data_IF_346617188776
#
_entry.id   IF_346617188776
#
_cell.length_a   1.000
_cell.length_b   1.000
_cell.length_c   1.000
_cell.angle_alpha   90.00
_cell.angle_beta   90.00
_cell.angle_gamma   90.00
#
_symmetry.space_group_name_H-M   'P 1'
#
loop_
_entity.id
_entity.type
_entity.pdbx_description
1 polymer ?
#
# COMPACT_ATOMS: atom_id res chain seq x y z
N UNK A 1 -1.65 -17.25 6.27
CA UNK A 1 -0.11 -16.76 6.09
C UNK A 1 -0.32 -15.30 6.52
N UNK A 2 0.19 -15.15 8.14
CA UNK A 2 0.40 -13.85 8.75
C UNK A 2 1.45 -13.18 8.03
N UNK A 3 1.46 -12.33 7.26
CA UNK A 3 2.91 -11.94 6.83
C UNK A 3 3.16 -11.05 8.26
N UNK A 4 4.37 -11.27 8.35
CA UNK A 4 5.43 -10.20 9.28
C UNK A 4 4.94 -8.38 9.08
N UNK A 5 4.71 -7.91 9.47
CA UNK A 5 4.61 -6.01 9.23
C UNK A 5 6.17 -6.18 9.84
N UNK A 6 7.04 -5.92 9.10
CA UNK A 6 8.36 -5.56 8.83
C UNK A 6 8.23 -4.17 8.85
N UNK A 7 7.91 -3.50 9.99
CA UNK A 7 7.95 -2.12 9.96
C UNK A 7 9.16 -1.28 9.62
N UNK A 8 9.64 -1.11 8.34
CA UNK A 8 10.58 -0.19 8.23
C UNK A 8 10.55 1.08 9.05
N UNK A 9 11.43 2.02 8.98
CA UNK A 9 11.44 2.78 9.73
C UNK A 9 10.72 3.86 9.34
N UNK A 10 10.45 3.85 7.92
CA UNK A 10 9.17 4.44 7.10
C UNK A 10 8.15 3.86 6.34
N UNK A 11 7.58 2.95 6.57
CA UNK A 11 6.52 2.29 6.39
C UNK A 11 5.15 2.83 7.12
N UNK A 12 4.35 2.88 5.95
CA UNK A 12 3.10 3.32 6.80
C UNK A 12 2.64 2.66 8.04
N UNK A 13 2.14 3.20 8.89
CA UNK A 13 1.35 2.40 10.44
C UNK A 13 -0.24 2.27 9.47
N UNK A 14 -0.68 1.16 10.49
CA UNK A 14 -1.87 0.88 10.03
C UNK A 14 -2.66 2.08 10.37
N UNK A 15 -2.79 3.01 11.01
CA UNK A 15 -3.74 4.29 11.68
C UNK A 15 -2.90 4.93 10.56
N UNK A 16 -2.00 5.36 9.91
CA UNK A 16 -1.49 6.25 8.66
C UNK A 16 -2.25 5.84 7.41
N UNK A 17 -2.45 4.28 7.30
CA UNK A 17 -2.88 3.81 6.21
C UNK A 17 -4.59 3.64 6.18
N UNK A 18 -5.35 3.51 7.45
CA UNK A 18 -6.55 3.58 7.23
C UNK A 18 -7.19 5.20 6.79
N UNK A 19 -6.14 6.24 7.35
CA UNK A 19 -6.49 7.53 6.49
C UNK A 19 -6.58 7.84 5.02
N UNK A 20 -5.48 7.00 5.23
CA UNK A 20 -5.29 7.24 3.56
C UNK A 20 -6.22 6.05 2.07
N UNK A 21 -6.15 5.32 2.95
CA UNK A 21 -6.96 4.28 1.92
C UNK A 21 -8.01 5.01 1.36
N UNK A 22 -9.28 5.10 2.28
CA UNK A 22 -10.40 5.86 1.77
C UNK A 22 -10.41 7.21 0.61
N UNK A 23 -8.81 7.54 0.49
CA UNK A 23 -8.70 9.02 -0.30
C UNK A 23 -8.20 8.44 -1.60
N UNK A 24 -8.13 6.87 -1.71
CA UNK A 24 -7.28 6.75 -2.53
C UNK A 24 -8.35 5.89 -3.76
N UNK A 25 -8.00 6.44 -5.30
CA UNK A 25 -9.12 6.41 -6.39
C UNK A 25 -9.53 4.58 -5.93
N UNK A 26 -10.31 4.70 -6.78
CA UNK A 26 -11.43 3.36 -6.72
C UNK A 26 -11.23 2.40 -7.45
N UNK A 27 -10.58 1.09 -7.41
CA UNK A 27 -10.09 0.19 -8.28
C UNK A 27 -11.24 0.02 -9.55
N UNK A 28 -10.73 0.63 -10.63
CA UNK A 28 -11.25 0.20 -12.15
C UNK A 28 -11.49 -0.84 -12.35
N UNK A 29 -12.64 -1.55 -13.10
CA UNK A 29 -13.55 -2.72 -13.18
C UNK A 29 -12.72 -2.79 -14.91
N UNK A 30 -12.48 -2.87 -15.60
CA UNK A 30 -12.04 -3.24 -16.64
C UNK A 30 -10.31 -3.61 -16.71
N UNK A 31 -10.48 -4.61 -17.39
CA UNK A 31 -8.28 -4.90 -17.25
C UNK A 31 -8.30 -5.59 -16.04
N UNK A 32 -6.49 -6.04 -16.39
CA UNK A 32 -6.19 -7.17 -15.72
C UNK A 32 -5.97 -7.03 -13.98
N UNK A 33 -6.90 -8.05 -13.11
CA UNK A 33 -6.30 -7.76 -11.39
C UNK A 33 -4.96 -7.45 -11.35
N UNK A 34 -4.62 -6.18 -10.38
CA UNK A 34 -3.23 -5.77 -9.82
C UNK A 34 -2.57 -6.86 -9.21
N UNK A 35 -1.73 -7.02 -9.20
CA UNK A 35 -0.88 -8.59 -8.24
C UNK A 35 -0.50 -7.72 -7.13
N UNK A 36 -0.32 -6.55 -6.84
CA UNK A 36 -0.21 -6.07 -5.27
C UNK A 36 -0.94 -4.89 -5.39
N UNK A 37 -1.41 -4.67 -3.71
CA UNK A 37 -2.45 -3.99 -3.00
C UNK A 37 -1.53 -2.64 -3.31
N UNK A 38 -2.57 -1.65 -2.64
CA UNK A 38 -1.94 -0.54 -3.07
C UNK A 38 -1.35 -0.01 -2.33
N UNK A 39 -1.18 -0.76 -0.96
CA UNK A 39 -0.23 -0.10 0.19
C UNK A 39 1.27 -0.95 -0.34
N UNK A 40 1.06 -1.99 -0.94
CA UNK A 40 2.25 -2.73 -1.05
C UNK A 40 2.97 -1.40 -2.10
N UNK A 41 2.39 -1.72 -3.23
CA UNK A 41 2.39 -0.18 -4.15
C UNK A 41 2.73 1.05 -3.75
N UNK A 42 2.62 1.87 -2.63
CA UNK A 42 2.89 2.77 -1.97
C UNK A 42 4.02 3.00 -0.96
N UNK A 43 4.11 1.43 -0.76
CA UNK A 43 5.41 1.12 0.09
C UNK A 43 6.73 0.80 -0.53
N UNK A 44 6.57 0.39 -1.64
CA UNK A 44 7.58 -0.09 -2.77
C UNK A 44 8.25 1.59 -3.39
N UNK A 45 7.52 2.09 -3.65
CA UNK A 45 7.59 3.79 -4.21
C UNK A 45 7.99 4.73 -3.13
N UNK A 46 7.57 4.59 -1.98
CA UNK A 46 8.43 5.57 -0.74
C UNK A 46 10.08 5.10 -0.48
N UNK A 47 10.01 3.30 -1.15
CA UNK A 47 11.36 2.51 -0.97
C UNK A 47 12.14 3.57 -1.47
N UNK A 48 11.37 3.41 -3.08
CA UNK A 48 13.11 3.56 -4.32
C UNK A 48 12.93 5.04 -4.44
N UNK A 49 12.30 5.96 -3.99
CA UNK A 49 12.45 7.69 -4.19
C UNK A 49 13.32 7.72 -3.24
N UNK A 50 13.55 7.42 -2.35
CA UNK A 50 14.59 7.92 -1.33
C UNK A 50 16.23 6.98 -1.45
#
# INVERSE_FOLDING_TARGET
>A
MASVAVTRRHDLTDAQWAVLEPLLPGRKKPGRPPKWSKRQLIDGIRWRVR
#
